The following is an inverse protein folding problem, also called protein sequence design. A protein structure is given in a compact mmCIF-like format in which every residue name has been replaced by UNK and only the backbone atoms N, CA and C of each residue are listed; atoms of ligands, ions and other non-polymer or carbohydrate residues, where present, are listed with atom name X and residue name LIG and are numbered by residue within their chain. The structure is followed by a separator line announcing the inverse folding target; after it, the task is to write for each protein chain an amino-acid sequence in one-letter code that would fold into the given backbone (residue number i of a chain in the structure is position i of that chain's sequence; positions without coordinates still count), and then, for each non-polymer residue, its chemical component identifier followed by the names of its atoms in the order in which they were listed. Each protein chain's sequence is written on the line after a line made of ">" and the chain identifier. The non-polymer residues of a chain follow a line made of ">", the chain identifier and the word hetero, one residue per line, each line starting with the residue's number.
data_IF_198767687248
#
_entry.id   IF_198767687248
#
_cell.length_a   1.000
_cell.length_b   1.000
_cell.length_c   1.000
_cell.angle_alpha   90.00
_cell.angle_beta   90.00
_cell.angle_gamma   90.00
#
_symmetry.space_group_name_H-M   'P 1'
#
loop_
_entity.id
_entity.type
_entity.pdbx_description
1 polymer ?
#
# COMPACT_ATOMS: atom_id res chain seq x y z
N UNK A 1 -1.63 13.63 -8.57
CA UNK A 1 -0.24 13.19 -8.13
C UNK A 1 0.30 12.79 -9.08
N UNK A 2 1.37 12.99 -9.62
CA UNK A 2 1.75 12.00 -10.65
C UNK A 2 1.64 10.61 -11.24
N UNK A 3 1.15 9.83 -11.97
CA UNK A 3 0.58 8.64 -12.50
C UNK A 3 1.72 7.99 -12.98
N UNK A 4 3.09 8.91 -13.26
CA UNK A 4 4.26 8.40 -13.67
C UNK A 4 5.59 7.95 -13.01
N UNK A 5 6.17 6.53 -13.51
CA UNK A 5 6.95 5.91 -13.02
C UNK A 5 8.25 6.39 -13.04
N UNK A 6 8.85 6.55 -11.73
CA UNK A 6 10.10 7.73 -11.66
C UNK A 6 11.36 6.88 -12.28
N UNK A 7 11.34 5.79 -12.66
CA UNK A 7 12.25 4.41 -13.45
C UNK A 7 12.32 4.54 -15.05
N UNK A 8 11.31 4.55 -15.70
CA UNK A 8 10.75 4.17 -17.04
C UNK A 8 10.17 5.46 -17.43
N UNK A 9 9.46 6.05 -16.67
CA UNK A 9 8.00 6.84 -17.51
C UNK A 9 6.72 6.11 -17.85
N UNK A 10 6.57 5.26 -17.30
CA UNK A 10 5.31 4.23 -17.63
C UNK A 10 4.34 4.50 -16.92
N UNK A 11 3.48 3.93 -16.93
CA UNK A 11 2.28 4.00 -16.15
C UNK A 11 2.29 3.91 -14.89
N UNK A 12 1.90 4.03 -13.65
CA UNK A 12 1.74 3.36 -12.61
C UNK A 12 0.19 3.04 -12.15
N UNK A 13 -0.31 2.04 -11.70
CA UNK A 13 -1.23 1.57 -11.18
C UNK A 13 -1.26 1.82 -9.82
N UNK A 14 -2.13 2.25 -9.12
CA UNK A 14 -2.58 2.44 -7.47
C UNK A 14 -3.85 1.74 -6.88
N UNK A 15 -3.10 0.69 -5.91
CA UNK A 15 -4.02 -0.52 -4.83
C UNK A 15 -3.73 0.42 -3.81
N UNK A 16 -5.05 0.72 -3.22
CA UNK A 16 -5.51 0.84 -1.05
C UNK A 16 -5.81 -0.13 -0.87
N UNK A 17 -5.73 -0.27 0.20
CA UNK A 17 -6.18 -1.41 1.50
C UNK A 17 -6.24 -0.83 2.78
N UNK A 18 -7.55 -1.01 3.37
CA UNK A 18 -7.40 -0.61 4.53
C UNK A 18 -7.61 -1.57 5.27
N UNK A 19 -6.73 -1.16 6.96
CA UNK A 19 -6.32 -1.94 7.72
C UNK A 19 -7.06 -2.56 8.84
N UNK A 20 -8.74 -2.48 8.76
CA UNK A 20 -9.90 -2.62 9.57
C UNK A 20 -10.03 -3.64 9.31
N UNK A 21 -9.65 -4.24 8.36
CA UNK A 21 -10.22 -6.14 7.90
C UNK A 21 -10.01 -6.79 9.53
N UNK A 22 -10.98 -7.98 9.43
CA UNK A 22 -10.97 -8.98 10.68
C UNK A 22 -11.61 -9.70 10.11
N UNK A 23 -10.71 -10.99 10.25
CA UNK A 23 -10.91 -12.45 10.23
C UNK A 23 -10.98 -13.03 11.79
N UNK A 24 -12.61 -12.98 11.62
CA UNK A 24 -13.49 -13.46 12.91
C UNK A 24 -12.41 -12.62 14.23
N UNK A 25 -12.12 -13.53 16.05
CA UNK A 25 -11.71 -12.58 16.78
C UNK A 25 -10.69 -11.96 16.21
N UNK A 26 -9.57 -11.91 15.22
CA UNK A 26 -8.29 -11.12 14.59
C UNK A 26 -8.57 -9.82 13.76
N UNK A 27 -7.98 -8.97 14.11
CA UNK A 27 -7.92 -7.91 13.62
C UNK A 27 -6.50 -7.56 12.53
N UNK A 28 -6.53 -7.92 11.51
CA UNK A 28 -5.21 -7.66 11.01
C UNK A 28 -4.45 -6.45 11.32
N UNK A 29 -4.63 -5.40 11.33
CA UNK A 29 -4.11 -4.33 12.23
C UNK A 29 -3.52 -4.51 13.52
N UNK A 30 -4.00 -5.58 14.26
CA UNK A 30 -3.78 -6.06 15.50
C UNK A 30 -1.93 -7.08 15.10
N UNK A 31 -2.49 -7.83 13.41
CA UNK A 31 -1.22 -9.11 13.71
C UNK A 31 0.08 -8.31 12.82
N UNK A 32 0.10 -7.02 12.67
CA UNK A 32 1.10 -6.14 11.85
C UNK A 32 2.23 -6.22 13.06
N UNK A 33 3.30 -5.82 12.71
CA UNK A 33 4.65 -4.99 13.52
C UNK A 33 3.97 -3.95 14.03
N UNK A 34 4.36 -3.54 15.40
CA UNK A 34 3.69 -2.73 16.12
C UNK A 34 4.14 -1.19 15.39
N UNK A 35 5.04 -0.67 14.87
CA UNK A 35 5.57 0.09 13.84
C UNK A 35 4.13 0.54 12.95
N UNK A 36 3.61 -0.08 11.79
CA UNK A 36 2.63 -0.21 11.58
C UNK A 36 1.40 -0.30 12.03
N UNK A 37 1.22 -0.71 13.49
CA UNK A 37 -0.05 -0.43 13.76
C UNK A 37 -0.92 0.99 13.95
N UNK A 38 -0.06 1.64 13.92
CA UNK A 38 -0.64 3.44 13.50
C UNK A 38 -0.92 3.59 12.50
N UNK A 39 -1.33 3.00 11.26
CA UNK A 39 -1.29 3.20 10.15
C UNK A 39 -2.82 2.52 10.21
N UNK A 40 -3.77 3.05 9.28
CA UNK A 40 -5.23 2.67 8.88
C UNK A 40 -5.03 2.03 7.22
N UNK A 41 -4.56 2.59 6.28
CA UNK A 41 -4.27 1.92 4.86
C UNK A 41 -2.86 1.94 4.62
N UNK A 42 -2.64 0.82 3.67
CA UNK A 42 -1.65 1.09 2.59
C UNK A 42 -2.24 1.07 1.54
N UNK A 43 -1.21 1.98 0.60
CA UNK A 43 -1.23 2.23 -0.64
C UNK A 43 -0.02 1.63 -1.54
N UNK A 44 -0.21 0.54 -2.49
CA UNK A 44 0.78 0.36 -3.15
C UNK A 44 0.79 0.85 -5.06
N UNK A 45 1.60 1.26 -5.69
CA UNK A 45 2.08 1.94 -6.68
C UNK A 45 2.82 1.17 -7.36
N UNK A 46 3.04 0.31 -8.41
CA UNK A 46 2.82 -0.76 -9.00
C UNK A 46 3.06 -0.06 -10.44
N UNK A 47 4.39 -0.25 -11.15
CA UNK A 47 4.68 0.46 -12.94
C UNK A 47 4.10 -1.15 -13.53
N UNK A 48 3.36 -0.39 -14.34
CA UNK A 48 2.89 -1.77 -15.16
C UNK A 48 3.96 -2.49 -16.36
N UNK A 49 4.81 -1.26 -16.74
CA UNK A 49 5.54 -1.70 -17.85
C UNK A 49 7.20 -2.53 -17.28
N UNK A 50 7.46 -1.97 -15.62
CA UNK A 50 8.56 -2.27 -15.52
C UNK A 50 8.77 -2.80 -14.12
N UNK A 51 7.63 -2.91 -13.40
CA UNK A 51 7.40 -3.76 -12.04
C UNK A 51 8.07 -2.75 -10.83
N UNK A 52 8.62 -1.47 -10.90
CA UNK A 52 8.95 -0.39 -9.96
C UNK A 52 7.46 -0.65 -9.07
N UNK A 53 7.72 -0.42 -7.82
CA UNK A 53 6.73 -0.25 -7.17
C UNK A 53 7.38 0.59 -5.67
N UNK A 54 5.71 2.00 -5.46
CA UNK A 54 6.41 2.00 -3.96
C UNK A 54 5.33 1.69 -3.37
N UNK A 55 5.65 1.77 -1.61
CA UNK A 55 4.45 1.52 -0.43
C UNK A 55 4.15 2.53 0.37
N UNK A 56 3.21 2.97 0.35
CA UNK A 56 2.76 4.19 1.06
C UNK A 56 1.12 4.27 2.52
N UNK A 57 2.31 4.03 3.38
CA UNK A 57 1.16 3.83 4.88
C UNK A 57 1.24 4.62 5.23
N UNK A 58 -0.38 5.10 5.39
CA UNK A 58 -1.25 5.81 5.61
C UNK A 58 -2.06 6.03 6.72
N UNK A 59 -2.03 6.96 7.98
CA UNK A 59 -2.72 7.63 8.76
C UNK A 59 -3.89 7.31 8.67
#
# INVERSE_FOLDING_TARGET
>A
MSSTCPKCGGGMAVFKKTLHASVGPFSVKRLLPQEFQKYESVEFRICDACGYMEIYWKK
#
